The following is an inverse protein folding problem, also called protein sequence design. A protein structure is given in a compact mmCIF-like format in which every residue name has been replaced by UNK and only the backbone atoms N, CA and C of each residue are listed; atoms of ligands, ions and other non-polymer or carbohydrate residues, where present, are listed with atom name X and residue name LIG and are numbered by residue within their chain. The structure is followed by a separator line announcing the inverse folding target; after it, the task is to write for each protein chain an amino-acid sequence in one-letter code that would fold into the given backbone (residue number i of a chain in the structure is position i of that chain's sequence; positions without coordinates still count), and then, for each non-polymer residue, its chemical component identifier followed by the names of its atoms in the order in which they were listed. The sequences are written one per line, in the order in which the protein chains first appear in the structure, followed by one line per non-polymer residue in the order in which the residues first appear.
data_IF_570086242992
#
_entry.id   IF_570086242992
#
_cell.length_a   1.000
_cell.length_b   1.000
_cell.length_c   1.000
_cell.angle_alpha   90.00
_cell.angle_beta   90.00
_cell.angle_gamma   90.00
#
_symmetry.space_group_name_H-M   'P 1'
#
loop_
_entity.id
_entity.type
_entity.pdbx_description
1 polymer ?
#
# COMPACT_ATOMS: atom_id res chain seq x y z
N UNK A 1 0.07 -16.17 4.25
CA UNK A 1 -1.22 -17.12 4.12
C UNK A 1 -2.55 -16.33 4.74
N UNK A 2 -2.23 -15.47 6.04
CA UNK A 2 -3.55 -15.24 6.66
C UNK A 2 -4.43 -14.29 5.64
N UNK A 3 -3.80 -13.44 4.79
CA UNK A 3 -4.66 -12.71 3.81
C UNK A 3 -5.31 -13.37 2.99
N UNK A 4 -4.62 -14.45 2.11
CA UNK A 4 -5.09 -15.35 1.19
C UNK A 4 -6.58 -16.37 1.90
N UNK A 5 -6.31 -16.53 2.84
CA UNK A 5 -7.44 -17.13 4.00
C UNK A 5 -8.41 -16.83 3.78
N UNK A 6 -8.48 -15.45 4.64
CA UNK A 6 -9.35 -14.39 4.80
C UNK A 6 -10.25 -14.31 3.57
N UNK A 7 -9.22 -13.88 2.35
CA UNK A 7 -10.21 -13.84 1.19
C UNK A 7 -11.14 -15.07 0.89
N UNK A 8 -10.57 -16.04 0.64
CA UNK A 8 -11.02 -17.47 0.38
C UNK A 8 -12.39 -17.84 1.20
N UNK A 9 -12.41 -17.40 2.83
CA UNK A 9 -13.23 -17.33 3.87
C UNK A 9 -14.87 -16.89 3.23
N UNK A 10 -13.99 -15.22 2.87
CA UNK A 10 -15.25 -14.63 2.55
C UNK A 10 -15.69 -15.10 1.37
N UNK A 11 -15.00 -15.79 -0.16
CA UNK A 11 -15.28 -15.98 -0.94
C UNK A 11 -16.31 -17.47 -0.66
N UNK A 12 -16.12 -18.47 0.22
CA UNK A 12 -16.80 -18.56 0.65
C UNK A 12 -18.32 -18.79 1.07
N UNK A 13 -18.28 -17.70 1.41
CA UNK A 13 -19.44 -16.32 2.06
C UNK A 13 -20.35 -16.39 0.66
N UNK A 14 -19.90 -15.89 -0.35
CA UNK A 14 -20.24 -15.10 -1.43
C UNK A 14 -20.74 -16.61 -2.50
N UNK A 15 -20.26 -17.69 -2.25
CA UNK A 15 -20.82 -18.58 -3.05
C UNK A 15 -21.91 -19.37 -2.62
N UNK A 16 -22.46 -19.42 -1.36
CA UNK A 16 -23.14 -19.85 -0.45
C UNK A 16 -24.54 -18.91 -0.09
N UNK A 17 -24.01 -17.42 -0.13
CA UNK A 17 -25.54 -16.49 -0.22
C UNK A 17 -25.82 -16.23 -1.55
N UNK A 18 -24.67 -16.30 -2.92
CA UNK A 18 -24.86 -15.56 -4.07
C UNK A 18 -24.52 -16.61 -5.17
N UNK A 19 -24.17 -17.74 -5.05
CA UNK A 19 -23.74 -18.90 -5.78
C UNK A 19 -22.39 -18.66 -6.07
N UNK A 20 -21.65 -19.78 -6.97
CA UNK A 20 -20.38 -20.10 -7.51
C UNK A 20 -19.71 -18.82 -8.46
N UNK A 21 -20.76 -18.50 -9.47
CA UNK A 21 -19.91 -17.34 -10.23
C UNK A 21 -19.69 -16.29 -9.69
N UNK A 22 -20.37 -15.86 -8.42
CA UNK A 22 -20.34 -14.43 -7.85
C UNK A 22 -18.66 -14.59 -6.65
N UNK A 23 -18.43 -15.88 -6.43
CA UNK A 23 -17.54 -16.11 -5.83
C UNK A 23 -16.12 -16.14 -6.68
N UNK A 24 -16.14 -16.54 -7.67
CA UNK A 24 -14.80 -16.71 -8.96
C UNK A 24 -14.96 -15.54 -9.32
N UNK A 25 -15.78 -14.56 -9.25
CA UNK A 25 -15.79 -13.29 -9.98
C UNK A 25 -14.90 -12.43 -8.93
N UNK A 26 -15.32 -12.52 -7.62
CA UNK A 26 -14.80 -11.71 -6.41
C UNK A 26 -13.37 -12.16 -6.56
N UNK A 27 -12.84 -13.78 -7.17
CA UNK A 27 -11.82 -13.93 -6.67
C UNK A 27 -10.50 -13.14 -7.92
N UNK A 28 -10.61 -13.56 -9.01
CA UNK A 28 -10.75 -12.70 -10.34
C UNK A 28 -10.41 -11.27 -9.91
N UNK A 29 -11.33 -10.32 -9.61
CA UNK A 29 -10.95 -9.22 -9.21
C UNK A 29 -9.81 -8.83 -8.13
N UNK A 30 -10.49 -9.59 -7.33
CA UNK A 30 -8.63 -9.61 -5.79
C UNK A 30 -7.55 -9.90 -6.76
N UNK A 31 -7.60 -11.16 -7.56
CA UNK A 31 -6.20 -11.33 -7.79
C UNK A 31 -5.50 -10.39 -8.62
N UNK A 32 -6.36 -9.24 -9.30
CA UNK A 32 -6.07 -8.18 -10.39
C UNK A 32 -5.97 -6.89 -10.05
N UNK A 33 -6.52 -6.65 -8.59
CA UNK A 33 -5.92 -5.66 -7.62
C UNK A 33 -4.26 -5.35 -7.60
N UNK A 34 -3.53 -4.77 -7.76
CA UNK A 34 -2.56 -4.07 -7.63
C UNK A 34 -2.36 -4.02 -6.06
N UNK A 35 -2.89 -3.39 -5.24
CA UNK A 35 -2.96 -2.67 -4.01
C UNK A 35 -2.97 -4.15 -3.26
N UNK A 36 -3.65 -5.42 -3.11
CA UNK A 36 -3.74 -6.56 -2.42
C UNK A 36 -2.42 -7.48 -2.92
N UNK A 37 -1.65 -7.35 -3.88
CA UNK A 37 -0.43 -7.87 -3.98
C UNK A 37 0.47 -7.44 -3.71
N UNK A 38 0.75 -6.03 -4.19
CA UNK A 38 1.51 -5.43 -3.29
C UNK A 38 2.27 -4.82 -1.69
N UNK A 39 0.84 -5.44 -1.25
CA UNK A 39 0.64 -4.96 0.28
C UNK A 39 0.88 -6.33 0.98
N UNK A 40 0.92 -7.76 0.01
CA UNK A 40 0.70 -8.97 0.53
C UNK A 40 1.50 -9.48 0.98
N UNK A 41 3.01 -8.88 0.57
CA UNK A 41 4.04 -9.47 1.11
C UNK A 41 4.77 -8.88 1.56
N UNK A 42 3.82 -7.58 2.29
CA UNK A 42 4.62 -6.46 3.31
C UNK A 42 4.00 -6.91 4.92
N UNK A 43 4.90 -7.09 5.91
CA UNK A 43 4.09 -6.84 7.50
C UNK A 43 3.55 -5.89 7.54
N UNK A 44 2.79 -4.89 7.42
CA UNK A 44 2.09 -3.57 7.43
C UNK A 44 1.03 -4.06 8.51
N UNK A 45 0.30 -2.83 9.42
CA UNK A 45 -0.77 -2.98 9.66
C UNK A 45 -1.90 -3.51 9.31
N UNK A 46 -1.90 -2.63 7.88
CA UNK A 46 -2.93 -2.63 7.02
C UNK A 46 -3.51 -3.94 6.90
N UNK A 47 -2.56 -4.82 6.39
CA UNK A 47 -2.56 -6.07 6.13
C UNK A 47 -3.07 -6.88 7.07
N UNK A 48 -2.92 -6.83 8.36
CA UNK A 48 -3.07 -7.44 9.22
C UNK A 48 -5.20 -7.10 9.38
N UNK A 49 -5.04 -5.75 9.69
CA UNK A 49 -6.42 -5.17 9.31
C UNK A 49 -7.14 -5.42 8.47
N UNK A 50 -6.73 -5.25 7.08
CA UNK A 50 -7.33 -6.24 6.08
C UNK A 50 -8.19 -7.60 6.06
N UNK A 51 -6.73 -8.48 6.27
CA UNK A 51 -7.51 -9.53 6.93
C UNK A 51 -8.60 -9.92 7.81
N UNK A 52 -8.31 -9.15 9.16
CA UNK A 52 -9.68 -8.87 10.20
C UNK A 52 -10.84 -8.67 9.11
N UNK A 53 -10.63 -7.54 8.57
CA UNK A 53 -11.86 -6.55 8.52
C UNK A 53 -12.60 -7.35 6.90
N UNK A 54 -11.59 -8.37 6.63
CA UNK A 54 -12.26 -9.32 5.35
C UNK A 54 -13.22 -10.06 6.08
N UNK A 55 -12.50 -10.66 7.34
CA UNK A 55 -13.61 -11.91 7.90
C UNK A 55 -14.35 -11.37 8.63
N UNK A 56 -14.63 -10.08 9.21
CA UNK A 56 -15.53 -9.65 10.03
C UNK A 56 -16.94 -9.26 9.10
N UNK A 57 -16.12 -9.02 7.53
CA UNK A 57 -17.28 -8.55 6.31
C UNK A 57 -18.23 -10.09 6.06
N UNK A 58 -17.32 -10.84 6.17
CA UNK A 58 -17.76 -12.61 5.72
C UNK A 58 -19.26 -12.33 5.88
N UNK A 59 -18.90 -11.96 7.51
CA UNK A 59 -20.57 -13.16 8.86
C UNK A 59 -21.20 -11.86 8.35
N UNK A 60 -20.74 -10.55 7.67
CA UNK A 60 -22.37 -9.58 7.57
C UNK A 60 -23.24 -9.80 6.25
N UNK A 61 -22.28 -11.35 5.33
CA UNK A 61 -22.95 -11.47 4.19
C UNK A 61 -24.17 -12.48 4.40
N UNK A 62 -25.30 -12.57 3.61
CA UNK A 62 -26.22 -13.29 3.65
C UNK A 62 -26.11 -14.38 3.76
N UNK A 63 -26.85 -15.05 4.43
CA UNK A 63 -26.60 -17.28 4.72
C UNK A 63 -28.15 -17.82 4.70
N UNK A 64 -29.07 -17.68 4.09
CA UNK A 64 -30.36 -18.34 4.16
C UNK A 64 -30.18 -19.67 4.91
N UNK A 65 -29.19 -20.45 5.32
CA UNK A 65 -29.01 -21.52 5.96
C UNK A 65 -29.45 -21.28 7.33
N UNK A 66 -29.15 -20.06 7.56
CA UNK A 66 -28.89 -19.39 9.09
C UNK A 66 -30.12 -18.77 10.10
N UNK A 67 -30.42 -19.24 11.39
CA UNK A 67 -31.82 -18.61 11.90
C UNK A 67 -31.44 -17.02 12.32
N UNK A 68 -32.37 -16.26 11.97
CA UNK A 68 -32.41 -15.13 12.36
C UNK A 68 -31.50 -14.78 13.34
N UNK A 69 -31.51 -15.18 14.52
CA UNK A 69 -31.00 -14.96 16.16
C UNK A 69 -29.63 -14.89 15.96
N UNK A 70 -29.09 -16.10 15.10
CA UNK A 70 -27.96 -16.50 14.88
C UNK A 70 -27.20 -15.33 13.73
N UNK A 71 -27.95 -14.90 12.57
CA UNK A 71 -27.23 -13.71 11.92
C UNK A 71 -27.15 -12.57 12.60
N UNK A 72 -28.08 -12.22 13.94
CA UNK A 72 -27.84 -10.91 14.73
C UNK A 72 -26.13 -11.34 15.00
N UNK A 73 -26.20 -12.44 15.79
CA UNK A 73 -25.24 -12.52 16.74
C UNK A 73 -23.60 -12.45 15.97
N UNK A 74 -23.45 -12.89 14.58
CA UNK A 74 -22.91 -12.24 13.53
C UNK A 74 -22.51 -11.22 13.36
N UNK A 75 -23.77 -10.61 13.06
CA UNK A 75 -23.05 -9.05 12.96
C UNK A 75 -23.13 -8.08 14.36
N UNK A 76 -23.39 -9.15 15.35
CA UNK A 76 -22.81 -8.30 16.23
C UNK A 76 -20.90 -8.73 16.44
N UNK A 77 -20.82 -10.12 16.13
CA UNK A 77 -19.05 -10.56 15.66
C UNK A 77 -18.18 -9.35 15.18
N UNK A 78 -19.12 -9.26 13.88
CA UNK A 78 -18.47 -8.55 12.81
C UNK A 78 -18.39 -6.98 13.14
N UNK A 79 -19.16 -6.50 14.14
CA UNK A 79 -18.90 -5.09 14.81
C UNK A 79 -17.52 -5.15 15.73
N UNK A 80 -17.60 -6.05 16.40
CA UNK A 80 -16.26 -6.49 17.55
C UNK A 80 -15.32 -6.59 16.94
N UNK A 81 -15.02 -7.60 15.48
CA UNK A 81 -13.87 -7.33 14.82
C UNK A 81 -13.40 -6.22 14.12
N UNK A 82 -14.36 -5.45 13.68
CA UNK A 82 -13.86 -4.10 12.80
C UNK A 82 -13.25 -3.30 13.80
N UNK A 83 -13.85 -3.35 15.21
CA UNK A 83 -13.37 -2.30 16.05
C UNK A 83 -12.61 -3.18 16.46
N UNK A 84 -12.14 -4.34 16.76
CA UNK A 84 -10.84 -4.62 17.34
C UNK A 84 -9.46 -4.11 16.13
N UNK A 85 -10.13 -4.29 15.04
CA UNK A 85 -8.92 -4.11 14.39
C UNK A 85 -8.61 -2.98 14.40
N UNK A 86 -9.52 -1.92 14.22
CA UNK A 86 -9.09 -0.28 14.75
C UNK A 86 -8.70 0.26 15.40
N UNK A 87 -8.60 -0.49 16.67
CA UNK A 87 -7.98 -0.31 17.65
C UNK A 87 -6.73 -0.67 18.08
N UNK A 88 -6.17 -1.81 17.61
CA UNK A 88 -4.95 -2.26 17.11
C UNK A 88 -4.45 -1.64 16.07
N UNK A 89 -4.68 -1.77 14.79
CA UNK A 89 -4.28 -1.15 13.84
C UNK A 89 -4.37 -0.28 12.77
N UNK A 90 -5.36 0.54 13.08
CA UNK A 90 -5.54 1.61 12.08
C UNK A 90 -7.10 2.55 12.61
N UNK A 91 -6.61 3.24 13.06
CA UNK A 91 -7.66 4.27 14.08
C UNK A 91 -9.09 4.97 12.44
N UNK A 92 -8.55 4.99 11.69
CA UNK A 92 -9.40 5.62 10.47
C UNK A 92 -10.70 4.33 10.23
N UNK A 93 -10.43 3.11 10.84
CA UNK A 93 -11.45 1.97 10.41
C UNK A 93 -12.67 2.22 11.98
N UNK A 94 -12.96 3.23 12.42
CA UNK A 94 -13.76 3.81 13.44
C UNK A 94 -14.59 4.16 12.02
N UNK A 95 -14.64 4.99 11.41
CA UNK A 95 -15.53 5.47 10.32
C UNK A 95 -16.21 4.49 9.86
N UNK A 96 -15.81 3.22 9.58
CA UNK A 96 -16.23 2.29 8.39
C UNK A 96 -17.15 1.82 9.63
N UNK A 97 -16.45 1.25 11.48
CA UNK A 97 -17.60 0.65 11.89
C UNK A 97 -18.62 1.79 12.24
N UNK A 98 -18.86 3.07 12.49
CA UNK A 98 -19.51 3.69 12.92
C UNK A 98 -20.58 3.91 11.49
N UNK A 99 -20.35 3.79 10.40
CA UNK A 99 -21.01 3.52 9.40
C UNK A 99 -21.85 2.01 9.37
N UNK A 100 -21.06 1.50 9.04
CA UNK A 100 -21.23 -0.12 9.33
C UNK A 100 -22.66 0.06 10.48
N UNK A 101 -22.57 0.61 11.41
CA UNK A 101 -23.42 0.08 12.68
C UNK A 101 -24.69 0.90 12.17
N UNK A 102 -24.62 2.09 12.00
CA UNK A 102 -25.64 3.32 11.45
C UNK A 102 -26.37 2.14 10.45
N UNK A 103 -26.14 1.57 9.58
CA UNK A 103 -26.60 0.91 8.29
C UNK A 103 -27.13 -0.49 9.39
N UNK A 104 -26.90 -0.97 9.98
CA UNK A 104 -27.00 -1.90 10.37
C UNK A 104 -27.97 -1.40 11.62
N UNK A 105 -28.10 -0.47 11.95
CA UNK A 105 -29.37 -0.37 12.83
C UNK A 105 -30.15 0.28 11.95
N UNK A 106 -30.28 1.15 11.19
CA UNK A 106 -31.15 1.09 9.95
C UNK A 106 -31.92 0.28 9.21
N UNK A 107 -31.55 -0.86 8.75
CA UNK A 107 -32.21 -2.24 8.87
C UNK A 107 -32.48 -3.46 9.42
N UNK A 108 -32.86 -2.80 10.90
CA UNK A 108 -33.04 -3.53 11.87
C UNK A 108 -32.65 -4.77 12.12
N UNK A 109 -31.04 -4.89 11.92
CA UNK A 109 -30.45 -6.08 11.79
C UNK A 109 -29.99 -6.00 13.40
N UNK A 110 -29.66 -5.36 13.96
CA UNK A 110 -28.32 -5.09 15.24
C UNK A 110 -29.22 -4.42 16.46
N UNK A 111 -29.54 -4.01 17.66
CA UNK A 111 -29.98 -3.38 18.79
C UNK A 111 -28.84 -1.91 19.14
N UNK A 112 -29.05 -1.61 19.21
CA UNK A 112 -28.18 -0.01 19.49
C UNK A 112 -27.81 -0.70 21.07
N UNK A 113 -27.98 -0.62 22.09
CA UNK A 113 -27.74 -1.25 23.56
C UNK A 113 -27.27 -2.49 23.04
N UNK A 114 -27.75 -3.48 22.83
CA UNK A 114 -27.57 -4.91 23.35
C UNK A 114 -26.36 -5.48 22.28
N UNK A 115 -26.19 -4.72 21.20
CA UNK A 115 -25.70 -5.53 20.42
C UNK A 115 -24.47 -4.36 20.29
N UNK A 116 -24.62 -2.77 19.39
CA UNK A 116 -23.36 -2.19 19.18
C UNK A 116 -22.78 -1.83 20.47
N UNK A 117 -23.48 -1.00 21.17
CA UNK A 117 -22.33 -0.80 22.54
C UNK A 117 -21.98 -1.73 23.59
N UNK A 118 -22.69 -2.90 23.49
CA UNK A 118 -21.83 -4.26 23.86
C UNK A 118 -20.76 -4.37 23.38
N UNK A 119 -20.89 -4.72 21.80
CA UNK A 119 -19.59 -4.83 20.72
C UNK A 119 -18.44 -3.83 21.43
N UNK A 120 -19.36 -2.21 21.23
CA UNK A 120 -18.08 -1.47 21.04
C UNK A 120 -16.58 -1.72 22.70
N UNK A 121 -17.69 -1.89 23.88
CA UNK A 121 -17.32 -2.29 25.02
C UNK A 121 -15.67 -3.77 25.02
N UNK A 122 -16.66 -4.61 24.45
CA UNK A 122 -16.10 -5.36 24.43
C UNK A 122 -14.95 -5.40 23.27
N UNK A 123 -14.89 -4.82 22.49
CA UNK A 123 -13.53 -4.86 21.68
C UNK A 123 -12.94 -3.61 22.19
N UNK A 124 -13.08 -2.88 23.13
CA UNK A 124 -12.66 -1.48 23.51
C UNK A 124 -11.37 -2.23 24.67
N UNK A 125 -11.80 -3.17 25.35
CA UNK A 125 -11.75 -3.78 26.74
C UNK A 125 -10.50 -4.93 25.84
N UNK A 126 -11.02 -5.61 25.29
CA UNK A 126 -10.04 -7.05 24.23
C UNK A 126 -8.80 -6.14 23.67
N UNK A 127 -9.18 -4.95 22.73
CA UNK A 127 -7.80 -4.28 22.05
C UNK A 127 -7.41 -3.54 22.62
N UNK A 128 -7.62 -2.91 23.98
CA UNK A 128 -6.59 -2.54 24.89
C UNK A 128 -6.08 -3.13 25.38
N UNK A 129 -6.39 -4.35 25.74
CA UNK A 129 -5.35 -5.44 26.55
C UNK A 129 -4.36 -5.49 25.62
N UNK A 130 -4.45 -6.20 23.96
CA UNK A 130 -3.77 -6.37 23.54
C UNK A 130 -2.88 -5.47 22.90
N UNK A 131 -3.25 -4.15 22.52
CA UNK A 131 -2.24 -3.49 21.90
C UNK A 131 -1.11 -2.86 23.49
N UNK A 132 -2.18 -2.19 24.43
CA UNK A 132 -1.29 -1.96 25.60
C UNK A 132 -0.42 -3.03 26.02
N UNK A 133 -0.53 -4.08 26.23
CA UNK A 133 0.06 -5.26 26.94
C UNK A 133 1.25 -5.09 26.00
N UNK A 134 0.77 -5.76 24.39
CA UNK A 134 2.02 -6.40 24.15
C UNK A 134 3.12 -5.32 23.46
N UNK A 135 2.55 -4.11 23.54
CA UNK A 135 3.07 -2.90 22.74
C UNK A 135 3.97 -2.45 23.45
N UNK A 136 3.30 -2.14 24.66
CA UNK A 136 4.59 -1.37 25.65
C UNK A 136 5.46 -2.21 25.68
N UNK A 137 5.28 -3.51 25.54
CA UNK A 137 6.55 -4.72 26.31
C UNK A 137 7.66 -4.67 24.81
N UNK A 138 7.20 -4.62 24.12
CA UNK A 138 7.93 -4.27 22.57
C UNK A 138 8.63 -2.89 22.52
N UNK A 139 7.81 -2.38 23.36
CA UNK A 139 8.57 -0.51 23.25
C UNK A 139 8.95 -0.08 24.19
N UNK A 140 9.35 -0.99 25.21
CA UNK A 140 10.03 -0.56 26.68
C UNK A 140 9.59 0.54 27.03
N UNK A 141 8.41 0.81 27.02
CA UNK A 141 7.31 1.97 27.36
C UNK A 141 5.68 1.50 27.75
N UNK A 142 5.72 1.80 28.85
CA UNK A 142 4.33 1.55 29.54
C UNK A 142 3.75 2.70 30.29
N UNK A 143 2.50 2.69 30.07
CA UNK A 143 1.79 2.25 29.13
C UNK A 143 1.92 3.35 27.37
N UNK A 144 1.90 2.37 26.27
CA UNK A 144 1.79 2.78 25.19
C UNK A 144 0.37 2.26 24.29
N UNK A 145 -0.02 2.89 23.60
CA UNK A 145 -1.06 2.89 22.70
C UNK A 145 -0.33 3.19 21.24
N UNK A 146 0.38 2.46 20.31
CA UNK A 146 1.12 3.03 19.44
C UNK A 146 -0.33 3.26 18.47
N UNK A 147 -1.77 3.34 18.29
CA UNK A 147 -2.42 3.76 16.98
C UNK A 147 -2.89 5.25 18.28
N UNK A 148 -3.13 5.47 19.24
CA UNK A 148 -3.68 6.45 20.12
C UNK A 148 -2.62 7.55 19.62
N UNK A 149 -1.14 7.53 19.91
CA UNK A 149 -0.32 8.10 19.97
C UNK A 149 -0.13 8.70 18.34
N UNK A 150 -0.47 7.72 17.71
CA UNK A 150 -0.52 8.14 15.87
C UNK A 150 -1.45 9.21 15.80
N UNK A 151 -2.77 8.99 16.70
CA UNK A 151 -4.00 9.68 16.12
C UNK A 151 -3.55 11.39 16.47
N UNK A 152 -3.31 11.53 18.13
CA UNK A 152 -2.83 12.38 18.67
C UNK A 152 -2.34 13.42 18.04
N UNK A 153 -1.02 12.62 16.94
CA UNK A 153 0.31 13.08 16.56
C UNK A 153 -0.38 13.42 14.86
N UNK A 154 -0.93 12.92 14.50
CA UNK A 154 -1.27 13.08 12.92
C UNK A 154 -2.65 13.98 12.94
N UNK A 155 -3.27 13.41 13.93
CA UNK A 155 -4.70 14.22 13.55
C UNK A 155 -5.19 15.67 14.44
N UNK A 156 -4.86 15.39 15.59
CA UNK A 156 -4.78 16.50 16.67
C UNK A 156 -4.01 17.53 16.76
N UNK A 157 -2.42 17.03 16.50
CA UNK A 157 -1.24 18.25 16.25
C UNK A 157 -1.24 18.36 15.35
N UNK A 158 -1.75 17.78 13.66
CA UNK A 158 -1.90 18.37 12.28
C UNK A 158 -0.93 18.10 11.87
N UNK A 159 -0.45 17.13 12.21
CA UNK A 159 1.49 17.10 11.31
C UNK A 159 1.12 15.77 10.36
N UNK A 160 -0.04 15.66 9.89
CA UNK A 160 -0.27 14.44 9.04
C UNK A 160 -0.32 15.69 7.74
N UNK A 161 -0.47 16.39 7.54
CA UNK A 161 0.08 17.84 6.71
C UNK A 161 1.60 18.18 5.92
N UNK A 162 2.39 17.31 7.13
CA UNK A 162 3.45 17.31 6.55
C UNK A 162 4.25 16.64 5.69
N UNK A 163 3.04 15.60 5.25
CA UNK A 163 3.51 14.52 4.66
C UNK A 163 2.72 14.65 2.76
N UNK A 164 2.18 16.06 3.00
CA UNK A 164 1.92 16.21 1.50
C UNK A 164 0.58 16.61 1.58
N UNK A 165 -0.23 16.87 0.73
CA UNK A 165 -2.15 17.05 1.17
C UNK A 165 -2.06 17.91 -0.61
N UNK A 166 -2.57 16.65 -1.17
CA UNK A 166 -3.46 16.61 -2.33
C UNK A 166 -4.94 17.65 -2.60
N UNK A 167 -5.53 18.82 -3.24
CA UNK A 167 -7.01 18.80 -3.17
C UNK A 167 -7.88 18.02 -3.16
N UNK A 168 -8.82 17.80 -2.67
CA UNK A 168 -9.81 17.10 -2.36
C UNK A 168 -10.53 16.46 -3.40
N UNK A 169 -10.52 16.68 -5.09
CA UNK A 169 -11.08 16.20 -6.35
C UNK A 169 -9.89 15.55 -6.45
N UNK A 170 -9.01 15.74 -6.49
CA UNK A 170 -7.93 14.15 -6.52
C UNK A 170 -8.20 12.90 -5.61
N UNK A 171 -8.69 12.80 -4.53
CA UNK A 171 -8.88 11.56 -4.27
C UNK A 171 -9.94 11.13 -4.91
N UNK A 172 -11.03 12.07 -5.27
CA UNK A 172 -12.11 11.35 -6.24
C UNK A 172 -12.06 11.39 -7.88
N UNK A 173 -11.14 12.06 -8.26
CA UNK A 173 -10.79 11.82 -9.59
C UNK A 173 -9.18 11.07 -10.21
N UNK A 174 -8.69 10.63 -8.85
CA UNK A 174 -6.88 10.50 -9.50
C UNK A 174 -7.09 8.91 -7.99
N UNK A 175 -7.27 9.06 -6.87
CA UNK A 175 -7.20 8.33 -5.89
C UNK A 175 -8.12 7.10 -6.09
N UNK A 176 -9.44 7.53 -6.19
CA UNK A 176 -10.42 6.33 -6.21
C UNK A 176 -10.59 5.16 -7.52
N UNK A 177 -10.07 5.91 -8.49
CA UNK A 177 -10.03 4.80 -10.26
C UNK A 177 -9.08 4.20 -9.83
N UNK A 178 -7.95 4.61 -9.45
CA UNK A 178 -6.54 3.72 -8.99
C UNK A 178 -6.88 3.06 -8.02
N UNK A 179 -7.47 2.64 -7.23
CA UNK A 179 -7.47 2.11 -5.94
C UNK A 179 -9.09 1.06 -6.92
N UNK A 180 -9.51 1.20 -7.23
CA UNK A 180 -10.20 0.23 -8.17
C UNK A 180 -10.02 -0.28 -9.51
N UNK A 181 -8.85 -0.12 -10.32
CA UNK A 181 -8.24 -0.63 -11.22
C UNK A 181 -8.80 -1.22 -12.61
N UNK A 182 -9.97 -1.28 -12.19
CA UNK A 182 -10.45 -2.30 -13.97
C UNK A 182 -12.12 -1.27 -13.67
N UNK A 183 -12.17 -0.27 -14.83
CA UNK A 183 -12.96 1.25 -15.35
C UNK A 183 -14.20 0.55 -15.50
N UNK A 184 -14.37 -0.96 -16.14
CA UNK A 184 -15.33 -1.32 -16.14
C UNK A 184 -16.35 -1.97 -15.03
N UNK A 185 -15.54 -2.25 -13.90
CA UNK A 185 -16.52 -2.51 -12.63
C UNK A 185 -17.03 -1.70 -12.14
N UNK A 186 -16.36 -0.37 -12.03
CA UNK A 186 -17.43 0.50 -11.66
C UNK A 186 -18.36 1.86 -13.11
N UNK A 187 -18.06 1.32 -13.92
CA UNK A 187 -18.31 2.06 -15.44
C UNK A 187 -19.53 1.37 -15.94
N UNK A 188 -19.41 0.24 -15.21
CA UNK A 188 -20.99 -1.23 -16.18
C UNK A 188 -20.85 -1.77 -14.92
N UNK A 189 -20.63 -2.75 -14.41
CA UNK A 189 -20.83 -3.72 -12.99
C UNK A 189 -21.78 -3.08 -12.33
N UNK A 190 -21.26 -1.54 -11.75
CA UNK A 190 -22.43 -1.27 -10.38
C UNK A 190 -23.56 -0.81 -11.33
N UNK A 191 -23.83 0.10 -12.23
CA UNK A 191 -24.72 0.92 -13.31
C UNK A 191 -26.13 -0.39 -13.38
N UNK A 192 -25.12 -1.68 -13.73
CA UNK A 192 -25.77 -3.17 -13.87
C UNK A 192 -26.93 -3.18 -12.88
N UNK A 193 -25.57 -3.43 -11.58
CA UNK A 193 -26.37 -4.21 -10.54
C UNK A 193 -27.20 -3.04 -9.62
N UNK A 194 -27.10 -1.77 -9.96
CA UNK A 194 -28.04 -0.83 -9.53
C UNK A 194 -29.14 -0.87 -10.26
N UNK A 195 -29.43 -0.88 -11.29
CA UNK A 195 -30.54 -0.54 -12.30
C UNK A 195 -31.23 -2.13 -12.68
N UNK A 196 -31.04 -2.88 -12.19
CA UNK A 196 -31.39 -4.35 -12.17
C UNK A 196 -32.43 -4.80 -11.05
N UNK A 197 -33.76 -5.05 -11.18
CA UNK A 197 -34.70 -5.05 -9.72
C UNK A 197 -33.92 -6.92 -9.03
N UNK A 198 -33.22 -7.01 -9.49
CA UNK A 198 -33.01 -8.76 -9.65
C UNK A 198 -31.43 -8.70 -8.15
N UNK A 199 -31.13 -7.68 -8.41
CA UNK A 199 -29.81 -7.80 -8.51
C UNK A 199 -29.55 -6.43 -7.42
N UNK A 200 -30.27 -5.35 -7.29
CA UNK A 200 -30.50 -4.24 -6.48
C UNK A 200 -30.70 -4.66 -4.88
N UNK A 201 -31.68 -5.46 -4.79
CA UNK A 201 -31.99 -5.63 -3.44
C UNK A 201 -30.73 -6.34 -2.36
N UNK A 202 -29.66 -7.45 -3.28
CA UNK A 202 -28.83 -7.53 -1.98
C UNK A 202 -27.01 -6.56 -2.44
N UNK A 203 -27.72 -5.88 -3.63
CA UNK A 203 -26.44 -4.67 -3.92
C UNK A 203 -26.47 -3.46 -3.08
N UNK A 204 -27.81 -2.92 -2.62
CA UNK A 204 -27.81 -1.95 -1.68
C UNK A 204 -26.96 -1.95 -0.42
N UNK A 205 -27.53 -3.15 0.09
CA UNK A 205 -26.88 -3.18 1.91
C UNK A 205 -25.19 -3.22 1.47
N UNK A 206 -24.56 -4.09 0.53
CA UNK A 206 -23.50 -4.48 0.34
C UNK A 206 -22.95 -3.10 -0.01
N UNK A 207 -23.27 -2.25 -0.72
CA UNK A 207 -22.59 -0.91 -1.81
C UNK A 207 -22.92 0.17 -0.58
N UNK A 208 -23.84 0.85 0.27
CA UNK A 208 -24.29 1.60 1.24
C UNK A 208 -23.23 1.49 2.71
N UNK A 209 -22.35 0.54 3.03
CA UNK A 209 -21.24 1.16 4.05
C UNK A 209 -19.62 0.66 3.21
N UNK A 210 -20.33 -0.02 1.93
CA UNK A 210 -18.48 -0.54 2.02
C UNK A 210 -18.70 -1.03 -0.22
N UNK A 211 -18.10 0.39 -0.80
CA UNK A 211 -18.44 0.74 -2.11
C UNK A 211 -17.82 -0.16 -3.10
N UNK A 212 -17.29 -1.50 -2.72
CA UNK A 212 -16.40 -2.37 -3.36
C UNK A 212 -17.56 -4.23 -3.16
N UNK A 213 -18.46 -3.75 -2.64
CA UNK A 213 -19.21 -5.65 -2.76
C UNK A 213 -20.28 -5.61 -3.72
N UNK A 214 -20.94 -4.96 -4.70
CA UNK A 214 -21.71 -5.43 -5.63
C UNK A 214 -20.87 -5.24 -6.75
N UNK A 215 -19.52 -5.06 -6.90
CA UNK A 215 -18.70 -5.10 -8.24
C UNK A 215 -18.46 -7.07 -8.67
N UNK A 216 -18.55 -8.11 -7.89
CA UNK A 216 -18.53 -8.76 -8.70
C UNK A 216 -20.13 -9.57 -8.73
N UNK A 217 -21.37 -8.97 -8.22
CA UNK A 217 -22.77 -9.36 -8.19
C UNK A 217 -22.80 -8.77 -10.09
N UNK A 218 -22.45 -7.41 -10.32
CA UNK A 218 -23.20 -7.06 -11.41
C UNK A 218 -22.45 -7.98 -12.38
N UNK A 219 -21.07 -8.38 -12.07
CA UNK A 219 -20.20 -8.90 -13.04
C UNK A 219 -21.05 -10.32 -14.00
N UNK A 220 -21.41 -11.36 -12.32
CA UNK A 220 -21.89 -12.48 -12.39
C UNK A 220 -23.14 -12.31 -12.99
N UNK A 221 -23.78 -11.40 -13.06
CA UNK A 221 -25.19 -11.35 -13.52
C UNK A 221 -25.06 -11.39 -15.23
N UNK A 222 -24.02 -10.40 -15.63
CA UNK A 222 -24.01 -10.61 -16.76
C UNK A 222 -23.13 -11.82 -17.72
N UNK A 223 -22.49 -12.26 -16.74
CA UNK A 223 -22.39 -13.78 -16.89
C UNK A 223 -23.10 -14.94 -17.15
N UNK A 224 -23.96 -14.88 -16.22
CA UNK A 224 -25.47 -15.99 -16.27
C UNK A 224 -25.90 -15.83 -17.43
N UNK A 225 -26.18 -14.21 -17.81
CA UNK A 225 -27.55 -14.00 -19.04
C UNK A 225 -26.35 -13.79 -20.33
N UNK A 226 -25.41 -14.38 -20.47
CA UNK A 226 -24.30 -14.29 -21.45
C UNK A 226 -24.81 -14.97 -23.19
N UNK A 227 -25.58 -16.04 -22.81
CA UNK A 227 -26.16 -16.81 -24.12
C UNK A 227 -27.71 -16.33 -24.38
N UNK A 228 -28.54 -15.72 -23.32
CA UNK A 228 -29.74 -14.64 -23.45
C UNK A 228 -29.45 -13.39 -24.23
N UNK A 229 -28.26 -12.63 -24.08
CA UNK A 229 -28.92 -11.54 -24.46
C UNK A 229 -26.89 -11.01 -25.40
N UNK A 230 -27.31 -10.67 -26.42
CA UNK A 230 -26.16 -10.13 -27.13
C UNK A 230 -25.06 -8.69 -26.34
N UNK A 231 -25.79 -8.09 -25.65
CA UNK A 231 -25.33 -7.54 -24.57
C UNK A 231 -24.27 -7.45 -23.44
N UNK A 232 -24.89 -8.52 -23.01
CA UNK A 232 -24.61 -9.65 -21.87
C UNK A 232 -23.17 -10.18 -22.81
N UNK A 233 -23.28 -11.16 -23.75
CA UNK A 233 -22.07 -11.81 -24.48
C UNK A 233 -21.20 -10.75 -24.34
N UNK A 234 -21.14 -9.86 -25.14
CA UNK A 234 -20.48 -8.88 -25.54
C UNK A 234 -19.62 -7.90 -24.03
N UNK A 235 -20.72 -7.68 -23.34
CA UNK A 235 -20.34 -6.88 -22.22
C UNK A 235 -19.03 -8.19 -21.30
N UNK A 236 -19.51 -9.51 -21.45
CA UNK A 236 -19.39 -10.41 -20.53
C UNK A 236 -17.46 -10.39 -21.17
N UNK A 237 -17.09 -10.67 -22.19
CA UNK A 237 -16.10 -10.49 -22.75
C UNK A 237 -15.35 -9.42 -22.54
N UNK A 238 -15.81 -8.44 -22.64
CA UNK A 238 -14.66 -7.36 -22.04
C UNK A 238 -14.92 -7.10 -21.10
N UNK A 239 -15.45 -7.86 -20.30
CA UNK A 239 -15.33 -8.04 -18.61
C UNK A 239 -13.88 -8.82 -18.51
N UNK A 240 -13.70 -9.86 -19.19
CA UNK A 240 -12.79 -10.98 -19.07
C UNK A 240 -12.09 -10.42 -19.32
N UNK A 241 -11.15 -9.68 -20.52
CA UNK A 241 -10.32 -8.90 -21.10
C UNK A 241 -9.91 -7.79 -20.25
N UNK A 242 -10.73 -6.59 -19.99
CA UNK A 242 -10.54 -5.74 -19.22
C UNK A 242 -9.85 -6.28 -17.75
N UNK A 243 -10.37 -7.47 -16.87
CA UNK A 243 -9.59 -8.07 -16.15
C UNK A 243 -8.23 -8.61 -16.31
N UNK A 244 -8.31 -9.37 -17.40
CA UNK A 244 -6.92 -10.02 -17.80
C UNK A 244 -5.48 -9.08 -18.02
N UNK A 245 -6.34 -7.91 -18.39
CA UNK A 245 -5.42 -6.56 -18.84
C UNK A 245 -4.82 -5.85 -17.53
N UNK A 246 -6.17 -5.42 -16.39
CA UNK A 246 -5.74 -4.79 -15.15
C UNK A 246 -4.55 -6.37 -14.33
N UNK A 247 -5.21 -7.54 -14.73
CA UNK A 247 -4.02 -8.40 -14.03
C UNK A 247 -3.02 -7.87 -14.78
N UNK A 248 -2.79 -8.18 -15.69
CA UNK A 248 -1.09 -7.89 -16.51
C UNK A 248 -0.77 -6.80 -15.94
N UNK A 249 -1.07 -5.59 -16.35
CA UNK A 249 -0.42 -4.45 -15.79
C UNK A 249 -0.29 -4.19 -14.29
N UNK A 250 -1.16 -4.85 -13.40
CA UNK A 250 -1.21 -4.47 -12.34
C UNK A 250 -0.19 -5.44 -11.67
N UNK A 251 0.36 -6.63 -12.33
CA UNK A 251 1.71 -7.46 -12.04
C UNK A 251 2.79 -7.20 -13.01
N UNK A 252 2.44 -7.39 -13.96
CA UNK A 252 3.73 -7.38 -14.80
C UNK A 252 4.58 -5.36 -14.94
N UNK A 253 3.86 -4.46 -14.81
CA UNK A 253 4.18 -2.89 -15.07
C UNK A 253 4.14 -2.34 -13.36
N UNK A 254 3.00 -2.28 -12.80
CA UNK A 254 2.66 -1.44 -11.52
C UNK A 254 3.95 -2.47 -10.38
N UNK A 255 3.97 -3.33 -10.03
CA UNK A 255 4.22 -3.92 -9.31
C UNK A 255 5.97 -4.35 -9.30
N UNK A 256 6.27 -4.09 -10.63
CA UNK A 256 7.64 -3.61 -10.68
C UNK A 256 8.46 -1.89 -10.54
N UNK A 257 7.37 -1.39 -11.36
CA UNK A 257 7.48 0.05 -10.80
C UNK A 257 7.28 0.09 -9.20
N UNK A 258 6.67 0.06 -8.40
CA UNK A 258 6.17 0.22 -7.17
C UNK A 258 7.42 -0.55 -6.50
N UNK A 259 8.45 -1.17 -6.99
CA UNK A 259 9.63 -1.78 -6.56
C UNK A 259 10.74 -0.74 -6.28
N UNK A 260 10.90 0.00 -7.48
CA UNK A 260 11.52 1.14 -7.75
C UNK A 260 11.22 2.41 -6.80
N UNK A 261 10.13 2.35 -6.26
CA UNK A 261 9.84 3.45 -5.21
C UNK A 261 10.42 3.26 -3.69
N UNK A 262 11.17 2.69 -3.70
CA UNK A 262 11.98 1.87 -2.48
C UNK A 262 13.84 2.19 -2.54
N UNK A 263 13.95 3.74 -2.99
CA UNK A 263 15.54 3.70 -3.21
C UNK A 263 16.41 3.87 -1.64
N UNK A 264 15.37 4.21 -0.46
CA UNK A 264 15.95 3.94 0.74
C UNK A 264 16.49 2.37 1.06
N UNK A 265 16.07 1.60 1.08
CA UNK A 265 16.98 0.35 1.30
C UNK A 265 17.86 -0.21 0.37
N UNK A 266 17.52 0.32 -0.93
CA UNK A 266 18.62 0.26 -1.85
C UNK A 266 20.28 1.40 -1.47
N UNK A 267 19.98 2.41 -0.78
CA UNK A 267 20.84 3.09 -0.02
C UNK A 267 21.75 2.70 0.68
N UNK A 268 21.05 1.76 2.16
CA UNK A 268 21.62 1.41 2.85
C UNK A 268 22.22 -0.17 2.93
N UNK A 269 21.84 -0.67 1.82
CA UNK A 269 22.46 -1.75 0.97
C UNK A 269 24.09 -1.34 0.34
N UNK A 270 23.67 -0.09 -0.29
CA UNK A 270 24.94 -0.08 -0.94
C UNK A 270 25.95 0.51 -0.34
N UNK A 271 25.16 1.51 0.57
CA UNK A 271 26.67 1.86 1.87
C UNK A 271 26.80 0.68 2.60
N UNK A 272 26.41 0.12 2.70
CA UNK A 272 27.10 -1.53 3.50
C UNK A 272 27.85 -1.79 2.62
N UNK A 273 27.64 -2.48 1.21
CA UNK A 273 28.30 -3.50 0.60
C UNK A 273 29.85 -2.53 0.00
N UNK A 274 29.49 -1.05 -0.16
CA UNK A 274 31.03 -0.38 -0.42
C UNK A 274 31.94 -0.08 1.35
N UNK A 275 30.90 -0.24 2.28
CA UNK A 275 31.80 0.58 3.17
C UNK A 275 32.71 -1.09 3.97
N UNK A 276 32.23 -2.62 3.52
CA UNK A 276 32.85 -3.70 3.43
C UNK A 276 33.73 -4.02 2.38
N UNK A 277 33.69 -2.95 1.54
CA UNK A 277 34.75 -3.36 0.32
C UNK A 277 36.02 -2.28 0.69
N UNK A 278 35.92 -1.29 1.63
CA UNK A 278 36.69 -0.09 1.63
C UNK A 278 37.58 -0.55 3.06
N UNK A 279 36.80 -1.28 4.12
CA UNK A 279 37.81 -1.03 5.02
C UNK A 279 38.00 -2.64 5.48
N UNK A 280 39.10 -2.97 6.07
CA UNK A 280 40.02 -4.73 5.99
C UNK A 280 39.39 -5.42 7.35
N UNK A 281 38.49 -4.18 8.25
CA UNK A 281 38.46 -4.84 9.39
C UNK A 281 36.97 -5.07 9.74
N UNK A 282 36.33 -6.33 10.05
CA UNK A 282 35.02 -6.95 10.16
C UNK A 282 34.32 -5.95 11.44
N UNK A 283 35.39 -5.08 12.43
CA UNK A 283 34.91 -4.66 13.67
C UNK A 283 35.15 -2.95 13.38
N UNK A 284 35.02 -2.50 12.13
CA UNK A 284 35.08 -1.02 12.05
C UNK A 284 34.14 -0.78 11.35
N UNK A 285 32.62 -0.85 12.05
CA UNK A 285 31.81 0.19 11.78
C UNK A 285 31.49 1.30 11.36
N UNK A 286 30.29 2.11 11.61
CA UNK A 286 30.42 3.33 10.53
C UNK A 286 29.00 3.82 11.13
N UNK A 287 28.72 5.04 11.40
CA UNK A 287 28.18 6.39 12.31
C UNK A 287 27.39 6.57 11.01
N UNK A 288 25.83 6.19 10.85
CA UNK A 288 25.07 7.18 9.81
C UNK A 288 24.14 7.51 10.16
N UNK A 289 23.89 8.68 9.64
CA UNK A 289 22.28 9.91 9.80
C UNK A 289 21.93 9.24 8.91
N UNK A 290 20.32 8.87 9.27
CA UNK A 290 19.14 8.51 8.08
C UNK A 290 18.00 9.80 8.15
N UNK A 291 18.33 10.21 6.76
CA UNK A 291 17.10 11.33 6.40
C UNK A 291 15.97 10.59 6.63
N UNK A 292 14.60 11.42 6.56
CA UNK A 292 13.30 11.29 6.61
C UNK A 292 13.04 10.77 5.32
N UNK A 293 13.31 11.02 4.17
CA UNK A 293 12.73 10.20 2.73
C UNK A 293 13.32 8.91 2.45
N UNK A 294 14.41 8.70 3.37
CA UNK A 294 14.85 7.46 3.40
C UNK A 294 14.60 6.57 4.17
N UNK A 295 14.39 6.81 5.17
CA UNK A 295 13.04 6.18 5.96
C UNK A 295 11.85 5.55 5.24
N UNK A 296 10.92 6.67 4.81
CA UNK A 296 9.86 6.42 4.11
C UNK A 296 10.31 5.59 3.09
N UNK A 297 11.07 5.43 2.46
CA UNK A 297 11.74 5.15 0.99
C UNK A 297 12.35 3.40 1.56
N UNK A 298 11.83 2.66 2.66
CA UNK A 298 12.60 1.38 3.31
C UNK A 298 13.61 1.24 3.94
N UNK A 299 14.01 2.37 4.23
CA UNK A 299 15.11 2.13 5.98
C UNK A 299 14.39 1.70 6.65
N UNK A 300 14.82 0.01 7.40
CA UNK A 300 13.78 0.04 8.77
C UNK A 300 15.01 -0.90 9.40
N UNK A 301 15.05 -1.18 10.91
CA UNK A 301 15.52 -1.72 11.71
C UNK A 301 16.31 -3.12 11.52
N UNK A 302 15.01 -3.62 10.44
CA UNK A 302 15.70 -5.25 9.61
C UNK A 302 17.18 -5.13 9.06
N UNK A 303 17.20 -3.94 8.42
CA UNK A 303 18.22 -3.88 7.11
C UNK A 303 19.66 -3.44 8.59
N UNK A 304 19.72 -3.09 9.30
CA UNK A 304 20.61 -2.21 10.27
C UNK A 304 21.87 -3.37 11.19
N UNK A 305 22.90 -3.38 10.44
CA UNK A 305 23.61 -3.86 11.10
C UNK A 305 23.76 -3.83 12.09
N UNK A 306 24.00 -4.71 13.40
CA UNK A 306 24.94 -4.98 14.73
C UNK A 306 25.57 -4.22 15.46
N UNK A 307 24.95 -2.97 16.40
CA UNK A 307 25.77 -2.19 16.97
C UNK A 307 27.09 -2.95 17.68
N UNK A 308 27.22 -3.89 17.47
CA UNK A 308 28.51 -5.20 18.09
C UNK A 308 29.55 -5.39 17.10
N UNK A 309 29.30 -4.69 16.02
CA UNK A 309 30.62 -4.61 14.31
C UNK A 309 30.70 -3.19 14.60
N UNK A 310 30.34 -2.04 15.28
CA UNK A 310 30.45 -0.76 15.15
C UNK A 310 29.97 0.05 14.72
N UNK A 311 28.49 -0.31 14.68
CA UNK A 311 27.54 0.55 13.47
C UNK A 311 26.14 1.49 14.20
N UNK A 312 26.10 2.51 14.21
CA UNK A 312 25.18 3.58 14.42
C UNK A 312 24.64 4.01 13.83
N UNK A 313 22.82 3.73 14.35
CA UNK A 313 22.07 4.89 13.02
C UNK A 313 21.51 5.28 13.74
N UNK A 314 21.17 6.88 13.45
CA UNK A 314 20.64 8.13 14.26
C UNK A 314 19.45 8.20 13.10
N UNK A 315 18.49 8.93 13.88
CA UNK A 315 17.07 9.49 13.27
C UNK A 315 16.72 10.09 14.12
N UNK A 316 17.67 11.08 14.48
CA UNK A 316 17.07 12.85 15.48
C UNK A 316 16.31 13.49 14.17
N UNK A 317 14.89 13.70 14.53
CA UNK A 317 14.13 14.34 13.95
C UNK A 317 14.07 16.14 14.43
N UNK A 318 14.81 16.46 15.57
CA UNK A 318 15.15 17.50 16.29
C UNK A 318 15.37 18.61 15.29
N UNK A 319 14.78 19.98 14.64
CA UNK A 319 14.99 20.61 14.02
C UNK A 319 16.49 21.72 14.91
N UNK A 320 16.47 21.74 16.16
CA UNK A 320 17.47 22.79 16.91
C UNK A 320 18.81 21.94 16.63
N UNK A 321 18.95 20.56 16.97
CA UNK A 321 20.09 19.77 16.94
C UNK A 321 20.65 19.60 15.39
N UNK A 322 19.85 19.38 14.57
CA UNK A 322 20.06 19.11 12.84
C UNK A 322 20.45 20.68 12.71
N UNK A 323 20.47 21.97 13.08
CA UNK A 323 21.22 23.30 12.70
C UNK A 323 22.61 23.54 13.49
N UNK A 324 23.09 22.67 14.07
CA UNK A 324 24.22 22.58 14.85
C UNK A 324 25.49 21.85 13.88
N UNK A 325 26.63 22.07 14.38
CA UNK A 325 27.61 21.52 13.51
C UNK A 325 28.31 20.48 13.94
N UNK A 326 28.30 20.46 15.41
CA UNK A 326 28.77 19.44 16.25
C UNK A 326 27.83 18.07 15.94
N UNK A 327 26.51 18.07 15.22
CA UNK A 327 25.62 17.09 15.03
C UNK A 327 26.23 16.13 14.38
N UNK A 328 26.30 17.00 13.24
CA UNK A 328 26.71 16.78 11.32
C UNK A 328 27.56 15.76 11.63
N UNK A 329 29.06 16.72 12.81
CA UNK A 329 30.58 16.21 12.57
C UNK A 329 30.57 14.46 13.23
N UNK A 330 29.50 14.17 14.07
CA UNK A 330 29.45 12.56 14.48
C UNK A 330 29.04 11.67 13.84
N UNK A 331 29.12 11.77 12.51
CA UNK A 331 28.72 11.00 11.44
C UNK A 331 29.35 10.48 10.55
N UNK A 332 29.44 9.58 9.78
CA UNK A 332 30.82 9.25 8.90
C UNK A 332 29.68 9.15 7.25
N UNK A 333 28.52 8.53 7.51
CA UNK A 333 27.87 8.51 6.59
C UNK A 333 26.41 9.56 6.82
N UNK A 334 26.22 9.87 5.80
CA UNK A 334 24.59 10.84 5.89
C UNK A 334 23.69 10.41 4.47
N UNK A 335 22.78 9.49 4.69
CA UNK A 335 22.02 9.32 3.98
C UNK A 335 20.28 10.86 3.77
N UNK A 336 20.57 11.28 2.64
CA UNK A 336 19.72 12.81 2.05
C UNK A 336 19.32 12.39 0.54
N UNK A 337 18.54 13.58 1.05
CA UNK A 337 17.09 13.72 -0.58
C UNK A 337 18.64 13.73 -1.41
N UNK A 338 18.47 13.82 -2.74
CA UNK A 338 19.36 14.35 -3.48
C UNK A 338 19.11 15.61 -4.70
N UNK A 339 17.95 15.86 -4.74
CA UNK A 339 17.29 17.13 -5.05
C UNK A 339 16.48 17.44 -3.82
N UNK A 340 16.46 18.71 -4.45
CA UNK A 340 15.45 20.11 -3.61
C UNK A 340 14.14 19.85 -4.61
N UNK A 341 13.56 18.73 -4.34
CA UNK A 341 12.39 18.34 -4.87
C UNK A 341 11.65 19.65 -4.11
N UNK A 342 11.01 20.24 -4.61
CA UNK A 342 10.14 21.50 -3.87
C UNK A 342 8.74 20.59 -3.40
N UNK A 343 8.63 19.50 -3.84
CA UNK A 343 7.23 18.83 -3.30
C UNK A 343 7.99 17.77 -1.81
N UNK A 344 9.13 18.13 -1.50
CA UNK A 344 9.31 17.55 -0.07
C UNK A 344 9.83 18.49 0.98
N UNK A 345 8.73 18.52 1.83
CA UNK A 345 9.17 19.91 2.61
C UNK A 345 10.37 20.05 3.86
N UNK A 346 10.55 18.44 4.37
CA UNK A 346 12.12 18.39 4.96
C UNK A 346 12.97 17.83 4.37
N UNK A 347 14.34 19.17 3.91
CA UNK A 347 15.05 19.30 2.93
C UNK A 347 16.05 18.80 4.18
N UNK A 348 16.40 17.59 4.80
CA UNK A 348 17.43 17.89 5.18
C UNK A 348 18.92 17.67 4.66
N UNK A 349 19.33 17.62 3.71
CA UNK A 349 20.03 17.86 2.20
C UNK A 349 20.54 19.32 2.61
N UNK A 350 19.69 20.65 2.31
CA UNK A 350 19.51 21.87 2.67
C UNK A 350 20.45 22.72 3.86
N UNK A 351 19.38 21.78 4.83
CA UNK A 351 20.19 22.42 6.18
C UNK A 351 21.22 21.25 6.24
N UNK A 352 22.17 20.58 5.75
CA UNK A 352 23.53 20.15 6.22
C UNK A 352 24.49 21.14 5.02
N UNK A 353 24.00 21.24 3.67
CA UNK A 353 24.56 22.08 2.86
C UNK A 353 24.72 23.79 3.51
N UNK A 354 23.54 23.96 4.31
CA UNK A 354 23.11 25.60 5.01
C UNK A 354 24.71 25.41 5.99
N UNK A 355 24.39 24.43 6.50
CA UNK A 355 25.87 24.55 7.86
C UNK A 355 27.07 23.94 7.39
N UNK A 356 26.96 22.91 6.78
CA UNK A 356 28.63 22.29 6.72
C UNK A 356 28.80 23.43 4.88
N UNK A 357 30.00 23.34 4.71
CA UNK A 357 30.76 23.31 3.19
C UNK A 357 31.01 22.20 2.36
N UNK A 358 30.28 22.68 1.40
CA UNK A 358 30.25 21.52 0.54
C UNK A 358 31.58 20.58 0.74
N UNK A 359 32.62 20.96 0.86
CA UNK A 359 34.22 20.45 0.81
C UNK A 359 33.95 19.53 1.53
N UNK A 360 33.25 19.48 2.90
CA UNK A 360 33.61 18.25 3.46
C UNK A 360 33.13 16.94 3.56
N UNK A 361 32.37 17.01 2.64
CA UNK A 361 31.46 15.75 2.04
C UNK A 361 31.28 15.60 0.54
N UNK A 362 32.21 14.17 0.53
CA UNK A 362 32.00 13.15 -1.01
C UNK A 362 30.42 12.35 -1.64
N UNK A 363 29.66 13.09 -2.01
CA UNK A 363 28.63 12.13 -2.83
C UNK A 363 29.00 11.10 -3.18
N UNK A 364 28.97 9.91 -2.47
CA UNK A 364 29.74 8.50 -2.88
C UNK A 364 28.40 7.73 -4.03
N UNK A 365 27.26 7.99 -3.48
CA UNK A 365 26.31 7.24 -4.38
C UNK A 365 24.72 7.95 -4.70
N UNK A 366 24.49 7.94 -5.68
CA UNK A 366 23.21 8.66 -6.03
C UNK A 366 22.22 7.50 -6.61
N UNK A 367 20.75 7.25 -6.20
CA UNK A 367 19.98 6.50 -6.30
C UNK A 367 18.69 7.21 -6.47
N UNK A 368 18.32 6.48 -7.58
CA UNK A 368 17.04 6.79 -8.05
C UNK A 368 15.79 6.45 -7.86
N UNK A 369 14.98 7.06 -7.48
CA UNK A 369 14.10 6.22 -7.65
C UNK A 369 12.82 6.43 -8.40
N UNK A 370 11.13 5.82 -8.78
CA UNK A 370 10.60 5.99 -9.92
C UNK A 370 9.91 8.07 -9.46
N UNK A 371 9.74 8.29 -10.70
CA UNK A 371 9.19 9.71 -10.80
C UNK A 371 7.83 10.07 -11.63
N UNK A 372 7.54 8.73 -12.40
CA UNK A 372 6.49 8.79 -13.28
C UNK A 372 6.41 8.28 -14.37
N UNK A 373 5.61 8.17 -15.35
CA UNK A 373 5.71 7.97 -17.03
C UNK A 373 6.06 9.09 -17.52
N UNK A 374 6.72 8.63 -18.56
CA UNK A 374 7.62 9.47 -19.44
C UNK A 374 7.01 8.94 -20.93
N UNK A 375 6.22 9.52 -21.94
CA UNK A 375 5.88 9.51 -23.27
C UNK A 375 7.29 9.48 -23.99
N UNK A 376 7.73 9.15 -24.66
CA UNK A 376 8.83 9.06 -25.83
C UNK A 376 7.74 8.84 -27.03
N UNK A 377 8.86 10.57 -27.72
CA UNK A 377 8.43 10.72 -29.23
C UNK A 377 8.85 9.66 -29.98
N UNK A 378 8.90 9.57 -31.34
CA UNK A 378 9.42 8.90 -32.22
C UNK A 378 11.05 9.95 -32.87
N UNK A 379 11.90 8.74 -32.20
CA UNK A 379 13.11 9.47 -32.56
C UNK A 379 14.31 9.26 -31.41
N UNK A 380 13.38 9.33 -30.04
CA UNK A 380 14.50 9.31 -28.80
C UNK A 380 15.20 8.14 -28.37
N UNK A 381 16.21 7.55 -28.17
CA UNK A 381 16.07 6.36 -27.12
C UNK A 381 15.59 6.12 -26.19
N UNK A 382 14.98 4.70 -26.22
CA UNK A 382 14.03 4.35 -25.22
C UNK A 382 15.31 3.07 -24.48
N UNK A 383 16.14 4.11 -23.37
CA UNK A 383 16.85 3.64 -22.56
C UNK A 383 16.27 2.45 -21.81
N UNK A 384 14.86 2.62 -21.04
CA UNK A 384 14.57 1.56 -20.12
C UNK A 384 15.18 1.00 -19.42
N UNK A 385 16.13 1.68 -18.96
CA UNK A 385 16.97 0.86 -17.76
C UNK A 385 16.23 0.28 -16.40
N UNK A 386 15.22 1.11 -16.09
CA UNK A 386 14.48 0.64 -14.42
C UNK A 386 13.79 -0.75 -15.20
N UNK A 387 13.04 -0.81 -16.21
CA UNK A 387 12.63 -2.25 -16.88
C UNK A 387 13.11 -2.78 -16.71
N UNK A 388 14.13 -2.67 -18.14
CA UNK A 388 15.53 -4.00 -18.02
C UNK A 388 16.12 -4.56 -16.30
N UNK A 389 16.36 -3.37 -15.60
CA UNK A 389 16.82 -4.02 -14.12
C UNK A 389 15.64 -4.13 -13.11
N UNK A 390 15.04 -4.29 -13.69
CA UNK A 390 13.76 -4.96 -12.76
C UNK A 390 13.71 -6.85 -13.38
N UNK A 391 13.53 -6.89 -15.20
CA UNK A 391 13.12 -7.80 -15.54
C UNK A 391 14.28 -8.72 -15.38
N UNK A 392 15.96 -8.24 -15.34
CA UNK A 392 16.84 -8.93 -14.92
C UNK A 392 17.04 -9.88 -13.70
N UNK A 393 16.10 -9.10 -12.89
CA UNK A 393 16.26 -9.84 -11.80
C UNK A 393 14.90 -10.69 -11.27
N UNK A 394 14.21 -10.15 -12.13
CA UNK A 394 13.19 -11.55 -12.22
C UNK A 394 12.89 -12.92 -13.02
N UNK A 395 13.43 -12.88 -14.36
CA UNK A 395 14.07 -14.00 -14.97
C UNK A 395 15.37 -13.58 -15.74
N UNK A 396 16.48 -13.28 -15.34
CA UNK A 396 17.24 -12.98 -15.79
C UNK A 396 17.58 -12.54 -17.15
N UNK A 397 19.17 -12.33 -17.74
CA UNK A 397 19.59 -11.51 -18.53
C UNK A 397 18.39 -11.58 -19.81
N UNK A 398 18.40 -13.09 -19.92
CA UNK A 398 17.59 -13.64 -21.13
C UNK A 398 15.84 -12.87 -21.06
N UNK A 399 15.26 -12.70 -19.97
CA UNK A 399 14.05 -12.06 -19.62
C UNK A 399 14.29 -10.70 -20.03
N UNK A 400 15.55 -9.75 -19.92
CA UNK A 400 15.66 -8.56 -19.99
C UNK A 400 16.04 -8.24 -21.20
N UNK A 401 16.75 -9.19 -22.64
CA UNK A 401 16.90 -9.25 -23.70
C UNK A 401 15.54 -9.41 -24.35
N UNK A 402 14.38 -10.41 -24.08
CA UNK A 402 13.27 -10.44 -24.48
C UNK A 402 12.41 -9.46 -24.81
N UNK A 403 12.29 -8.66 -23.41
CA UNK A 403 12.11 -7.26 -23.19
C UNK A 403 12.44 -6.33 -24.30
N UNK A 404 13.63 -6.38 -24.41
CA UNK A 404 14.06 -5.14 -25.33
C UNK A 404 13.73 -5.28 -26.77
N UNK A 405 13.54 -7.05 -27.08
CA UNK A 405 13.22 -7.18 -28.49
C UNK A 405 11.63 -6.86 -28.78
N UNK A 406 11.01 -7.20 -27.66
CA UNK A 406 9.64 -6.81 -27.59
C UNK A 406 8.63 -5.16 -27.70
N UNK A 407 9.96 -4.71 -26.63
CA UNK A 407 9.41 -3.33 -26.82
C UNK A 407 10.17 -2.56 -28.34
N UNK A 408 11.06 -2.95 -28.97
CA UNK A 408 11.88 -2.38 -29.96
C UNK A 408 10.80 -2.64 -31.27
N UNK A 409 10.03 -4.01 -31.15
CA UNK A 409 9.31 -4.63 -32.28
C UNK A 409 7.91 -3.37 -32.36
N UNK A 410 7.18 -3.96 -30.92
CA UNK A 410 6.18 -3.27 -30.58
C UNK A 410 5.66 -1.55 -30.81
N UNK A 411 7.34 -1.34 -30.33
CA UNK A 411 7.52 0.54 -30.44
C UNK A 411 7.64 0.63 -31.97
N UNK A 412 8.34 -0.21 -32.83
CA UNK A 412 8.46 0.12 -34.46
C UNK A 412 7.08 -0.28 -35.30
N UNK A 413 6.15 -1.63 -34.97
CA UNK A 413 5.17 -1.86 -35.31
C UNK A 413 3.88 -1.68 -34.99
N UNK A 414 3.68 -1.51 -33.74
CA UNK A 414 2.10 -1.12 -33.58
C UNK A 414 2.52 0.52 -33.29
N UNK A 415 3.58 1.00 -32.43
CA UNK A 415 3.27 2.12 -31.97
C UNK A 415 3.98 3.78 -32.80
N UNK A 416 4.67 3.43 -33.96
CA UNK A 416 4.79 4.29 -35.10
C UNK A 416 6.35 4.96 -34.18
N UNK A 417 6.98 4.44 -33.54
CA UNK A 417 7.92 5.19 -32.44
C UNK A 417 7.67 5.93 -31.35
N UNK A 418 6.57 5.71 -30.87
CA UNK A 418 5.98 6.20 -29.04
C UNK A 418 6.15 4.97 -28.62
N UNK A 419 6.60 5.67 -27.66
CA UNK A 419 6.95 4.48 -26.06
C UNK A 419 6.61 5.16 -24.71
N UNK A 420 6.33 3.87 -23.86
CA UNK A 420 6.19 4.75 -22.88
C UNK A 420 7.10 4.48 -21.59
N UNK A 421 7.63 4.67 -20.85
CA UNK A 421 9.21 4.36 -20.30
C UNK A 421 8.85 4.82 -18.43
N UNK A 422 8.98 4.24 -17.55
CA UNK A 422 9.01 4.55 -16.49
C UNK A 422 10.43 5.41 -16.43
N UNK A 423 10.11 6.52 -15.75
CA UNK A 423 10.58 7.75 -15.56
C UNK A 423 11.29 7.99 -13.99
N UNK A 424 12.57 7.37 -13.82
CA UNK A 424 13.63 7.65 -12.88
C UNK A 424 14.18 8.96 -12.43
N UNK A 425 14.12 9.20 -11.39
CA UNK A 425 14.91 10.36 -10.82
C UNK A 425 15.97 10.36 -9.60
N UNK A 426 17.13 11.02 -9.22
CA UNK A 426 17.67 11.19 -8.36
C UNK A 426 17.03 11.39 -7.15
N UNK A 427 16.43 10.33 -5.85
CA UNK A 427 15.90 10.55 -4.96
C UNK A 427 16.66 10.83 -3.69
N UNK A 428 17.48 9.88 -3.50
CA UNK A 428 18.45 9.74 -2.53
C UNK A 428 19.94 9.59 -2.82
N UNK A 429 20.40 10.22 -2.13
CA UNK A 429 22.41 10.29 -2.18
C UNK A 429 22.67 9.86 -0.82
N UNK A 430 24.07 9.05 -1.02
CA UNK A 430 24.41 8.65 0.42
C UNK A 430 25.76 9.33 0.18
N UNK A 431 26.29 10.20 1.14
CA UNK A 431 27.07 11.35 1.61
C UNK A 431 28.35 11.12 2.22
N UNK A 432 29.99 10.50 2.19
CA UNK A 432 30.66 10.37 3.10
C UNK A 432 31.42 11.14 3.38
N UNK A 433 31.91 11.40 4.81
CA UNK A 433 32.12 12.42 5.14
C UNK A 433 34.07 12.25 4.44
N UNK A 434 34.84 13.34 4.72
CA UNK A 434 36.08 13.44 4.13
C UNK A 434 36.56 13.71 5.51
N UNK A 435 37.56 12.67 5.69
CA UNK A 435 38.52 12.80 7.06
C UNK A 435 39.60 13.49 6.42
N UNK A 436 40.19 14.95 6.76
CA UNK A 436 41.74 15.37 6.22
C UNK A 436 42.24 14.71 6.76
N UNK A 437 43.06 13.74 6.11
CA UNK A 437 44.55 12.98 7.16
C UNK A 437 45.53 14.40 7.84
#
# INVERSE_FOLDING_TARGET
MYNAGSLLYFAHGLQRGFGQTVAIWYLIFQASQFHVIYYASRPLSNMFAFGMTTIASRLLLPDFTIPRIDARRRARLSLILLAIAGIIFRSELALFVVTQTIFLLAMGRVRLIQDAIIAGIISLFVGLQLTVGIDSIFWNRVPLWPEFDAFLFNVVSGQSSEWGTSPWYFYFLNALPRLLLNPLVYLLAIPVALRQPATRQPAIPLLTPTLAFSLPWGASYLWNRRSRSMFACVSSRLLVFSSLAAFSLSNFVLLPASAANYPGAHALNALHHRHALAVSDELDGASVYLGNLACQTGITRFLQQSPGLGWSYDKTEDKALKSSHAFWNQFDYVIVEASSDKDYRDNDETRLRRVLQDSDWETTEVIDGFAGVSILRPGSAANGAAERRLLSVLGGESAANLYDQVRDSVRKVLLRGWWVELKMRPKLKVLKRIREE
#
